data_IF_658694929539
#
_entry.id   IF_658694929539
#
_cell.length_a   1.000
_cell.length_b   1.000
_cell.length_c   1.000
_cell.angle_alpha   90.00
_cell.angle_beta   90.00
_cell.angle_gamma   90.00
#
_symmetry.space_group_name_H-M   'P 1'
#
loop_
_entity.id
_entity.type
_entity.pdbx_description
1 polymer ?
#
# COMPACT_ATOMS: atom_id res chain seq x y z
N UNK A 1 -15.43 5.39 -8.50
CA UNK A 1 -14.64 6.28 -8.14
C UNK A 1 -13.07 5.49 -8.64
N UNK A 2 -13.38 3.66 -7.60
CA UNK A 2 -11.44 3.80 -8.57
C UNK A 2 -11.43 3.44 -9.66
N UNK A 3 -12.22 3.89 -10.69
CA UNK A 3 -11.98 3.52 -12.21
C UNK A 3 -11.04 4.55 -12.50
N UNK A 4 -10.98 6.08 -11.56
CA UNK A 4 -10.31 6.81 -12.71
C UNK A 4 -8.74 6.68 -12.04
N UNK A 5 -8.58 6.56 -11.36
CA UNK A 5 -7.01 6.15 -11.12
C UNK A 5 -6.65 5.34 -12.33
N UNK A 6 -6.64 3.98 -12.32
CA UNK A 6 -6.48 3.08 -13.29
C UNK A 6 -6.58 3.84 -14.93
N UNK A 7 -7.58 5.15 -15.09
CA UNK A 7 -7.47 5.42 -16.60
C UNK A 7 -6.28 6.55 -16.39
N UNK A 8 -5.19 6.83 -15.33
CA UNK A 8 -4.14 7.76 -15.44
C UNK A 8 -3.01 6.52 -15.95
N UNK A 9 -3.25 5.67 -16.03
CA UNK A 9 -2.19 5.01 -16.65
C UNK A 9 -2.47 4.17 -18.46
N UNK A 10 -3.29 4.44 -18.88
CA UNK A 10 -3.38 4.63 -19.88
C UNK A 10 -3.35 5.37 -21.08
N UNK A 11 -2.45 5.13 -22.37
CA UNK A 11 -2.19 6.25 -23.21
C UNK A 11 -3.78 6.50 -24.37
N UNK A 12 -3.37 7.07 -24.81
CA UNK A 12 -4.56 7.24 -25.89
C UNK A 12 -3.61 8.22 -27.24
N UNK A 13 -3.48 7.16 -28.94
CA UNK A 13 -3.01 7.36 -29.47
C UNK A 13 -3.83 8.48 -30.54
N UNK A 14 -3.13 9.90 -30.62
CA UNK A 14 -3.72 10.83 -31.64
C UNK A 14 -2.76 10.96 -32.86
N UNK A 15 -3.55 11.18 -34.02
CA UNK A 15 -2.95 11.52 -35.50
C UNK A 15 -2.83 12.93 -35.04
N UNK A 16 -1.47 13.31 -35.29
CA UNK A 16 -0.94 14.69 -35.57
C UNK A 16 -0.73 14.93 -37.64
N UNK A 17 -1.21 16.48 -37.71
CA UNK A 17 -1.67 16.68 -39.05
C UNK A 17 -0.50 16.34 -39.90
N UNK A 18 0.92 15.65 -39.49
CA UNK A 18 2.22 15.39 -40.06
C UNK A 18 2.50 14.09 -40.31
N UNK A 19 1.52 13.10 -40.17
CA UNK A 19 2.00 12.01 -40.47
C UNK A 19 2.61 11.13 -39.32
N UNK A 20 2.74 11.82 -38.22
CA UNK A 20 3.20 11.38 -37.01
C UNK A 20 2.10 10.67 -35.68
N UNK A 21 2.32 9.86 -34.68
CA UNK A 21 1.78 9.49 -33.90
C UNK A 21 1.64 10.18 -32.37
N UNK A 22 1.05 10.38 -31.93
CA UNK A 22 1.40 11.45 -30.60
C UNK A 22 0.62 10.43 -29.72
N UNK A 23 1.12 9.96 -28.21
CA UNK A 23 -0.10 9.34 -27.51
C UNK A 23 0.17 10.39 -26.26
N UNK A 24 -1.04 10.14 -25.74
CA UNK A 24 -1.54 11.55 -24.68
C UNK A 24 -2.14 10.70 -23.22
N UNK A 25 -1.90 10.86 -22.30
CA UNK A 25 -2.53 10.19 -20.85
C UNK A 25 -3.96 10.62 -21.01
N UNK A 26 -4.94 9.68 -20.80
CA UNK A 26 -6.15 9.30 -20.69
C UNK A 26 -6.92 9.96 -19.46
N UNK A 27 -6.28 10.38 -18.39
CA UNK A 27 -7.06 11.33 -17.37
C UNK A 27 -6.68 12.57 -17.45
N UNK A 28 -5.32 13.01 -18.05
CA UNK A 28 -4.45 14.29 -18.17
C UNK A 28 -4.43 14.61 -19.28
N UNK A 29 -4.57 14.70 -20.69
CA UNK A 29 -4.67 14.50 -21.92
C UNK A 29 -3.54 16.26 -22.22
N UNK A 30 -2.77 17.06 -21.38
CA UNK A 30 -2.33 17.79 -21.01
C UNK A 30 -0.48 17.22 -21.59
N UNK A 31 -0.07 15.89 -20.81
CA UNK A 31 0.89 15.05 -20.83
C UNK A 31 0.96 14.02 -21.91
N UNK A 32 2.21 14.01 -22.38
CA UNK A 32 2.67 13.44 -24.06
C UNK A 32 3.03 12.04 -23.12
N UNK A 33 2.77 10.49 -23.52
CA UNK A 33 3.23 9.28 -23.15
C UNK A 33 4.52 9.63 -23.49
N UNK A 34 5.24 9.69 -24.29
CA UNK A 34 6.62 10.19 -25.00
C UNK A 34 7.51 11.57 -24.25
N UNK A 35 6.85 11.71 -23.19
CA UNK A 35 8.24 13.29 -22.61
C UNK A 35 8.56 12.56 -21.44
N UNK A 36 9.75 13.02 -21.17
CA UNK A 36 10.74 13.02 -19.86
C UNK A 36 10.23 12.95 -18.57
N UNK A 37 9.31 14.07 -18.59
CA UNK A 37 8.13 15.03 -17.36
C UNK A 37 6.69 13.30 -17.39
N UNK A 38 6.70 12.64 -17.94
CA UNK A 38 5.61 11.17 -18.01
C UNK A 38 6.12 10.65 -16.04
N UNK A 39 7.75 10.64 -17.00
CA UNK A 39 8.36 9.54 -16.09
C UNK A 39 8.64 9.58 -15.24
N UNK A 40 8.87 11.16 -14.41
CA UNK A 40 9.03 11.85 -13.63
C UNK A 40 8.06 11.89 -12.51
N UNK A 41 6.30 12.31 -13.13
CA UNK A 41 5.11 12.40 -12.56
C UNK A 41 4.94 11.05 -12.40
N UNK A 42 5.09 10.03 -13.12
CA UNK A 42 4.63 8.58 -12.78
C UNK A 42 5.63 7.92 -11.89
N UNK A 43 7.00 8.19 -11.47
CA UNK A 43 7.78 7.76 -10.48
C UNK A 43 7.20 8.38 -9.41
N UNK A 44 6.63 9.90 -9.38
CA UNK A 44 6.38 10.21 -7.89
C UNK A 44 4.73 10.05 -7.41
N UNK A 45 3.95 9.90 -8.79
CA UNK A 45 2.67 8.72 -8.59
C UNK A 45 3.13 7.27 -7.55
N UNK A 46 3.81 6.93 -8.75
CA UNK A 46 4.38 5.63 -7.84
C UNK A 46 4.29 5.26 -6.21
N UNK A 47 5.27 6.22 -6.14
CA UNK A 47 6.17 6.37 -4.81
C UNK A 47 4.92 7.06 -3.97
N UNK A 48 4.12 7.67 -4.04
CA UNK A 48 3.31 8.27 -3.27
C UNK A 48 2.35 7.28 -2.59
N UNK A 49 1.63 6.06 -4.23
CA UNK A 49 1.19 4.91 -3.83
C UNK A 49 1.73 3.92 -2.76
N UNK A 50 2.98 3.87 -2.71
CA UNK A 50 3.72 3.15 -1.82
C UNK A 50 3.89 3.44 -0.43
N UNK A 51 3.78 4.95 -0.33
CA UNK A 51 3.42 5.41 1.03
C UNK A 51 2.97 5.21 2.10
N UNK A 52 1.80 5.34 1.19
CA UNK A 52 0.06 4.67 2.09
C UNK A 52 -0.09 3.62 2.85
N UNK A 53 -0.24 2.51 2.20
CA UNK A 53 -0.20 1.44 2.59
C UNK A 53 1.14 0.71 3.54
N UNK A 54 2.23 1.40 3.39
CA UNK A 54 3.86 1.25 3.88
C UNK A 54 3.42 1.97 5.19
N UNK A 55 3.62 3.18 5.10
CA UNK A 55 3.72 4.69 6.12
C UNK A 55 3.05 4.23 7.24
N UNK A 56 1.90 3.65 6.86
CA UNK A 56 0.66 3.68 8.26
C UNK A 56 0.77 2.25 9.09
N UNK A 57 1.25 1.21 8.43
CA UNK A 57 1.40 -0.28 9.65
C UNK A 57 3.02 0.52 9.77
N UNK A 58 3.95 0.73 9.26
CA UNK A 58 5.07 1.57 9.79
C UNK A 58 5.11 2.18 11.02
N UNK A 59 4.02 3.40 10.97
CA UNK A 59 4.07 4.25 11.87
C UNK A 59 3.10 3.40 13.25
N UNK A 60 2.37 2.89 12.85
CA UNK A 60 1.94 1.66 14.05
C UNK A 60 2.23 1.23 14.58
N UNK A 61 3.65 0.36 14.02
CA UNK A 61 4.99 -0.68 14.61
C UNK A 61 5.75 0.19 15.30
N UNK A 62 6.12 1.29 14.51
CA UNK A 62 7.17 2.07 16.00
C UNK A 62 6.28 2.87 16.94
N UNK A 63 4.94 3.12 17.45
CA UNK A 63 4.58 3.18 18.37
C UNK A 63 4.27 2.58 19.34
N UNK A 64 4.16 1.07 18.81
CA UNK A 64 4.34 -0.10 19.76
C UNK A 64 5.47 -0.86 19.80
N UNK A 65 6.65 -0.78 19.38
CA UNK A 65 7.78 -0.50 19.38
C UNK A 65 7.91 0.25 20.83
N UNK A 66 8.22 1.49 20.64
CA UNK A 66 8.22 1.78 21.67
C UNK A 66 7.66 1.83 22.65
N UNK A 67 6.69 1.60 22.98
CA UNK A 67 5.72 1.02 24.23
C UNK A 67 5.75 -0.40 24.74
N UNK A 68 6.79 -1.54 23.82
CA UNK A 68 6.38 -2.71 24.13
C UNK A 68 6.66 -3.44 25.14
N UNK A 69 7.16 -2.83 26.44
CA UNK A 69 7.22 -3.56 27.71
C UNK A 69 6.42 -3.33 28.27
N UNK A 70 5.44 -1.91 28.38
CA UNK A 70 3.99 -1.85 28.41
C UNK A 70 2.72 -2.21 27.94
N UNK A 71 2.98 -2.94 27.21
CA UNK A 71 2.23 -3.98 26.11
C UNK A 71 2.79 -5.80 26.67
N UNK A 72 3.94 -5.78 27.18
CA UNK A 72 4.16 -7.15 27.66
C UNK A 72 3.53 -7.37 28.64
N UNK A 73 4.29 -6.50 29.66
CA UNK A 73 4.14 -6.51 31.00
C UNK A 73 1.94 -6.53 31.61
N UNK A 74 1.47 -6.31 30.45
CA UNK A 74 -0.01 -5.55 30.71
C UNK A 74 -0.48 -6.84 31.67
N UNK A 75 -1.37 -6.95 32.86
CA UNK A 75 -2.37 -7.84 33.30
C UNK A 75 -3.93 -7.88 32.37
N UNK A 76 -3.69 -6.92 32.10
CA UNK A 76 -5.43 -6.61 31.43
C UNK A 76 -5.21 -6.65 30.34
N UNK A 77 -6.12 -6.87 29.68
CA UNK A 77 -6.72 -7.10 27.94
C UNK A 77 -6.25 -5.76 27.24
N UNK A 78 -6.87 -4.56 27.85
CA UNK A 78 -6.72 -3.16 27.73
C UNK A 78 -5.12 -2.14 27.99
N UNK A 79 -4.87 -3.15 28.72
CA UNK A 79 -3.38 -1.94 29.38
C UNK A 79 -3.81 -0.78 29.89
N UNK A 80 -3.21 0.13 30.38
CA UNK A 80 -3.52 1.59 31.33
C UNK A 80 -3.98 2.33 30.17
N UNK A 81 -4.01 3.57 31.11
CA UNK A 81 -5.19 4.03 30.50
C UNK A 81 -4.04 5.10 28.96
N UNK A 82 -2.90 5.40 29.22
CA UNK A 82 -2.22 5.52 28.45
C UNK A 82 -2.22 4.86 27.20
N UNK A 83 -2.09 3.72 27.30
CA UNK A 83 -2.39 2.87 26.34
C UNK A 83 -3.84 2.66 25.57
N UNK A 84 -4.54 3.11 25.96
CA UNK A 84 -6.46 2.89 25.78
C UNK A 84 -6.37 2.72 23.68
N UNK A 85 -5.61 4.20 23.76
CA UNK A 85 -5.90 4.31 22.30
C UNK A 85 -5.34 3.17 21.05
N UNK A 86 -4.17 2.67 21.78
CA UNK A 86 -3.38 2.06 21.31
C UNK A 86 -3.86 0.45 21.44
N UNK A 87 -5.01 0.43 22.39
CA UNK A 87 -5.45 -1.11 22.73
C UNK A 87 -6.07 -1.48 21.30
N UNK A 88 -6.88 -0.47 20.52
CA UNK A 88 -7.35 -1.02 19.52
C UNK A 88 -6.33 -2.47 18.60
N UNK A 89 -5.13 -2.32 18.31
CA UNK A 89 -4.34 -3.23 17.22
C UNK A 89 -3.90 -4.13 18.41
N UNK A 90 -3.54 -4.38 19.75
CA UNK A 90 -2.98 -5.26 20.56
C UNK A 90 -3.69 -6.09 21.59
N UNK A 91 -5.28 -5.53 21.92
CA UNK A 91 -6.76 -6.16 22.77
C UNK A 91 -6.87 -7.65 22.25
N UNK A 92 -6.38 -7.91 20.95
CA UNK A 92 -6.91 -8.91 20.66
C UNK A 92 -6.14 -10.34 20.37
N UNK A 93 -4.69 -10.01 20.90
CA UNK A 93 -3.66 -10.53 20.90
C UNK A 93 -2.70 -10.71 21.75
N UNK A 94 -2.08 -11.84 22.30
CA UNK A 94 -1.28 -12.31 23.57
C UNK A 94 -0.11 -11.14 23.60
N UNK A 95 0.23 -10.74 24.93
CA UNK A 95 1.16 -9.88 25.05
C UNK A 95 2.64 -9.82 24.58
N UNK A 96 2.70 -11.28 24.10
CA UNK A 96 4.11 -11.32 23.66
C UNK A 96 3.86 -11.65 22.31
N UNK A 97 2.90 -11.34 21.62
CA UNK A 97 2.95 -11.26 20.07
C UNK A 97 2.31 -9.96 20.02
N UNK A 98 3.01 -8.34 20.01
CA UNK A 98 2.22 -7.16 20.08
C UNK A 98 2.62 -7.01 18.64
N UNK A 99 2.99 -7.67 17.55
CA UNK A 99 3.83 -6.92 16.37
C UNK A 99 2.97 -7.90 15.48
N UNK A 100 1.89 -8.93 15.82
CA UNK A 100 0.84 -9.80 15.00
C UNK A 100 0.04 -8.74 14.19
N UNK A 101 -0.56 -7.87 15.43
CA UNK A 101 -1.58 -6.94 14.51
C UNK A 101 -1.28 -6.33 13.71
N UNK A 102 0.10 -5.53 13.79
CA UNK A 102 0.61 -4.72 12.27
C UNK A 102 0.58 -5.75 11.01
N UNK A 103 1.30 -6.84 11.58
CA UNK A 103 1.70 -7.80 10.15
C UNK A 103 0.46 -7.98 9.56
N UNK A 104 -0.93 -8.60 10.14
CA UNK A 104 -2.13 -8.56 9.80
C UNK A 104 -2.87 -7.22 9.20
N UNK A 105 -2.51 -6.49 9.70
CA UNK A 105 -2.98 -5.12 8.87
C UNK A 105 -2.12 -4.98 7.24
N UNK A 106 -0.54 -5.31 7.67
CA UNK A 106 0.05 -5.57 6.55
C UNK A 106 -0.71 -6.61 5.32
N UNK A 107 -0.70 -7.43 6.03
CA UNK A 107 -1.51 -9.02 4.81
C UNK A 107 -2.55 -8.36 4.31
N UNK A 108 -3.57 -7.52 5.28
CA UNK A 108 -4.89 -7.20 4.56
C UNK A 108 -4.93 -5.83 3.45
N UNK A 109 -3.75 -5.15 3.32
CA UNK A 109 -3.45 -3.85 2.53
C UNK A 109 -3.01 -4.26 1.67
N UNK A 110 -1.59 -5.87 1.68
CA UNK A 110 -0.73 -6.09 0.59
C UNK A 110 -1.41 -6.44 -1.17
N UNK A 111 -2.56 -6.97 -0.60
CA UNK A 111 -3.43 -7.37 -2.03
C UNK A 111 -4.29 -6.53 -2.88
N UNK A 112 -4.75 -5.21 -1.96
CA UNK A 112 -5.57 -4.22 -2.74
C UNK A 112 -4.80 -3.72 -3.29
N UNK A 113 -2.83 -2.87 -2.83
CA UNK A 113 -2.06 -2.53 -3.42
C UNK A 113 -1.44 -3.65 -4.43
N UNK A 114 -1.57 -5.36 -4.23
CA UNK A 114 -0.50 -5.46 -5.56
C UNK A 114 -1.75 -5.32 -7.10
N UNK A 115 -2.92 -5.38 -6.86
CA UNK A 115 -4.43 -5.14 -7.72
C UNK A 115 -3.99 -3.59 -8.94
N UNK A 116 -3.28 -2.51 -7.58
CA UNK A 116 -3.30 -1.35 -8.72
C UNK A 116 -2.11 -1.41 -10.04
N UNK A 117 -1.10 -2.58 -9.19
CA UNK A 117 0.05 -2.96 -10.69
C UNK A 117 -0.45 -3.88 -11.44
N UNK A 118 -1.13 -3.18 -12.57
CA UNK A 118 -1.85 -3.81 -13.48
C UNK A 118 -1.37 -5.07 -14.26
N UNK A 119 -0.29 -6.00 -13.55
CA UNK A 119 0.20 -7.00 -14.33
C UNK A 119 -0.34 -8.19 -14.01
N UNK A 120 -1.93 -8.39 -14.52
CA UNK A 120 -2.22 -9.39 -14.32
C UNK A 120 -1.98 -10.83 -14.01
N UNK A 121 -1.25 -11.41 -14.51
CA UNK A 121 -0.61 -12.79 -14.62
C UNK A 121 0.15 -13.39 -13.69
N UNK A 122 0.95 -12.55 -13.10
CA UNK A 122 1.64 -12.58 -12.25
C UNK A 122 1.60 -12.44 -10.92
N UNK A 123 0.78 -11.54 -10.86
CA UNK A 123 -0.15 -10.92 -9.36
C UNK A 123 -0.68 -11.74 -8.73
N UNK A 124 -1.96 -12.59 -9.32
CA UNK A 124 -2.27 -14.16 -8.52
C UNK A 124 -0.92 -14.76 -7.91
N UNK A 125 -0.70 -15.32 -8.29
CA UNK A 125 0.91 -15.81 -8.25
C UNK A 125 1.47 -15.61 -7.29
N UNK A 126 1.54 -14.25 -7.10
CA UNK A 126 2.86 -13.19 -5.87
C UNK A 126 1.45 -13.17 -4.83
N UNK A 127 0.75 -13.36 -4.82
CA UNK A 127 -0.34 -12.84 -3.62
C UNK A 127 -0.65 -13.94 -3.03
N UNK A 128 -0.73 -15.02 -3.64
CA UNK A 128 -0.95 -16.27 -2.97
C UNK A 128 0.57 -16.78 -2.66
N UNK A 129 1.70 -16.50 -3.06
CA UNK A 129 2.73 -16.98 -2.64
C UNK A 129 3.26 -16.04 -1.18
N UNK A 130 2.76 -14.62 -1.72
CA UNK A 130 3.41 -13.79 0.07
C UNK A 130 2.21 -14.48 0.99
N UNK A 131 1.41 -14.69 1.05
CA UNK A 131 -0.30 -15.40 1.72
C UNK A 131 0.49 -16.34 2.55
N UNK A 132 0.93 -17.40 1.85
CA UNK A 132 1.52 -18.52 1.64
C UNK A 132 3.12 -19.02 2.79
N UNK A 133 3.70 -17.85 2.27
CA UNK A 133 4.99 -17.68 3.10
C UNK A 133 4.94 -17.03 5.06
N UNK A 134 3.20 -16.13 4.81
CA UNK A 134 3.01 -15.71 6.09
C UNK A 134 1.80 -16.62 6.83
N UNK A 135 1.82 -17.43 6.14
CA UNK A 135 1.72 -18.98 6.99
C UNK A 135 1.98 -19.78 7.40
N UNK A 136 3.21 -19.53 6.90
CA UNK A 136 4.35 -21.07 7.53
C UNK A 136 5.37 -20.22 8.78
N UNK A 137 4.95 -18.59 9.12
CA UNK A 137 5.98 -17.80 9.79
C UNK A 137 5.32 -17.87 11.27
#
# INVERSE_FOLDING_TARGET
TSMIIFKAFACVEFENGEGGVDAYMLVDMTLRCDDDRYWDTHFFALLMVFVFPIGVPLAAYILLWTRRREIEARTTRLGGPELNVLSFFFRTYAPNRWSVGVVEMLRRLMPSWLMLLQHASRVLLAALFVSSLFLYG
#
